data_IF_244711296264
#
_entry.id   IF_244711296264
#
_cell.length_a   1.000
_cell.length_b   1.000
_cell.length_c   1.000
_cell.angle_alpha   90.00
_cell.angle_beta   90.00
_cell.angle_gamma   90.00
#
_symmetry.space_group_name_H-M   'P 1'
#
loop_
_entity.id
_entity.type
_entity.pdbx_description
1 polymer ?
#
# COMPACT_ATOMS: atom_id res chain seq x y z
N UNK A 1 -8.90 -0.94 -3.98
CA UNK A 1 -10.45 -0.20 -2.83
C UNK A 1 -10.54 0.95 -3.50
N UNK A 2 -12.25 0.91 -3.07
CA UNK A 2 -12.77 2.62 -3.50
C UNK A 2 -12.11 3.33 -2.51
N UNK A 3 -12.12 5.25 -2.38
CA UNK A 3 -12.34 5.52 -1.79
C UNK A 3 -13.81 5.89 -1.30
N UNK A 4 -13.94 6.81 0.08
CA UNK A 4 -15.31 7.42 0.06
C UNK A 4 -15.86 8.29 -0.52
N UNK A 5 -16.60 8.42 -1.26
CA UNK A 5 -17.28 9.61 -2.28
C UNK A 5 -16.97 10.87 -1.59
N UNK A 6 -16.16 12.06 -2.52
CA UNK A 6 -15.97 13.80 -1.68
C UNK A 6 -17.40 14.29 -1.18
N UNK A 7 -18.62 13.65 -1.17
CA UNK A 7 -19.77 14.39 -0.81
C UNK A 7 -19.60 14.17 0.46
N UNK A 8 -19.76 14.82 1.67
CA UNK A 8 -20.31 14.68 2.96
C UNK A 8 -19.48 14.17 3.60
N UNK A 9 -17.91 14.36 3.50
CA UNK A 9 -16.94 13.65 4.25
C UNK A 9 -16.78 13.75 5.41
N UNK A 10 -16.71 13.57 6.59
CA UNK A 10 -15.98 13.81 7.65
C UNK A 10 -14.90 13.48 8.16
N UNK A 11 -14.36 13.72 9.18
CA UNK A 11 -12.73 13.81 9.39
C UNK A 11 -12.43 12.26 9.46
N UNK A 12 -13.01 11.47 9.70
CA UNK A 12 -12.76 9.56 9.38
C UNK A 12 -12.23 9.30 8.06
N UNK A 13 -13.41 9.92 7.16
CA UNK A 13 -13.84 9.50 5.63
C UNK A 13 -12.32 10.25 4.96
N UNK A 14 -12.21 11.16 5.53
CA UNK A 14 -11.32 12.47 5.10
C UNK A 14 -9.80 11.70 5.62
N UNK A 15 -9.16 11.30 6.80
CA UNK A 15 -7.93 10.52 6.89
C UNK A 15 -7.86 9.07 6.25
N UNK A 16 -9.20 8.38 5.73
CA UNK A 16 -8.77 7.24 5.29
C UNK A 16 -8.55 7.51 3.82
N UNK A 17 -9.31 8.48 2.78
CA UNK A 17 -8.84 8.75 1.69
C UNK A 17 -7.69 9.06 2.14
N UNK A 18 -7.14 10.19 2.15
CA UNK A 18 -5.49 10.35 2.43
C UNK A 18 -5.11 9.25 2.49
N UNK A 19 -4.92 8.47 3.70
CA UNK A 19 -4.35 7.01 3.99
C UNK A 19 -4.32 6.09 2.37
N UNK A 20 -5.17 5.81 2.01
CA UNK A 20 -5.65 5.08 0.93
C UNK A 20 -4.63 5.91 -0.32
N UNK A 21 -4.87 6.93 -0.48
CA UNK A 21 -4.11 7.90 -1.66
C UNK A 21 -2.73 7.61 -1.40
N UNK A 22 -2.40 7.90 -0.05
CA UNK A 22 -0.91 7.97 0.49
C UNK A 22 -0.04 6.59 -0.17
N UNK A 23 -0.78 5.79 0.59
CA UNK A 23 -0.35 4.28 0.48
C UNK A 23 -0.55 3.88 -1.07
N UNK A 24 -1.48 4.10 -2.07
CA UNK A 24 -1.33 4.27 -3.60
C UNK A 24 -0.29 4.63 -4.08
N UNK A 25 0.36 6.22 -3.92
CA UNK A 25 1.42 6.76 -3.99
C UNK A 25 2.52 6.19 -4.25
N UNK A 26 3.10 5.63 -2.80
CA UNK A 26 4.05 4.58 -2.33
C UNK A 26 4.38 3.50 -3.00
N UNK A 27 2.77 2.75 -3.42
CA UNK A 27 2.83 1.57 -4.49
C UNK A 27 3.39 2.06 -5.75
N UNK A 28 2.81 3.02 -6.38
CA UNK A 28 3.09 3.53 -7.48
C UNK A 28 4.40 3.76 -7.88
N UNK A 29 4.99 4.60 -7.14
CA UNK A 29 5.98 5.44 -7.17
C UNK A 29 7.57 3.81 -7.40
N UNK A 30 7.12 2.99 -5.87
CA UNK A 30 7.60 1.48 -6.05
C UNK A 30 7.54 0.51 -7.12
N UNK A 31 6.56 0.37 -7.89
CA UNK A 31 6.14 -0.11 -9.17
C UNK A 31 7.55 0.43 -10.22
N UNK A 32 6.91 2.02 -10.08
CA UNK A 32 8.00 2.91 -11.00
C UNK A 32 9.45 2.20 -11.19
N UNK A 33 9.90 2.27 -9.63
CA UNK A 33 11.37 1.88 -9.70
C UNK A 33 11.64 0.75 -10.25
N UNK A 34 10.68 -0.40 -9.59
CA UNK A 34 10.98 -1.73 -10.68
C UNK A 34 10.76 -2.11 -11.93
N UNK A 35 9.83 -1.14 -12.65
CA UNK A 35 9.59 -0.97 -13.93
C UNK A 35 11.30 -0.99 -14.81
N UNK A 36 11.22 -0.03 -14.07
CA UNK A 36 12.42 0.68 -14.47
C UNK A 36 13.86 -0.38 -14.59
N UNK A 37 13.86 -1.21 -13.35
CA UNK A 37 15.05 -2.08 -13.27
C UNK A 37 14.96 -3.25 -13.90
N UNK A 38 13.14 -3.42 -14.17
CA UNK A 38 13.30 -5.10 -14.57
C UNK A 38 12.16 -5.15 -15.71
N UNK A 39 12.77 -5.10 -16.87
CA UNK A 39 12.08 -4.88 -18.57
C UNK A 39 10.85 -5.88 -18.35
N UNK A 40 11.32 -6.69 -17.92
CA UNK A 40 9.97 -7.89 -17.65
C UNK A 40 8.90 -7.12 -17.04
N UNK A 41 8.89 -6.34 -16.58
CA UNK A 41 7.58 -5.72 -15.84
C UNK A 41 6.76 -4.25 -16.28
N UNK A 42 7.52 -3.80 -17.88
CA UNK A 42 7.17 -3.02 -18.69
C UNK A 42 6.17 -3.28 -19.73
N UNK A 43 6.21 -5.04 -20.01
CA UNK A 43 5.22 -5.46 -20.47
C UNK A 43 4.47 -6.12 -20.32
N UNK A 44 3.19 -6.52 -20.37
CA UNK A 44 2.30 -7.89 -20.04
C UNK A 44 3.10 -9.09 -20.14
N UNK A 45 3.51 -9.23 -18.65
CA UNK A 45 4.19 -10.40 -18.42
C UNK A 45 3.06 -12.16 -19.14
N UNK A 46 3.82 -12.33 -20.56
CA UNK A 46 3.47 -13.59 -21.30
C UNK A 46 3.83 -15.08 -20.72
N UNK A 47 2.98 -15.51 -19.43
CA UNK A 47 3.28 -16.67 -19.02
C UNK A 47 1.80 -17.59 -18.78
N UNK A 48 1.39 -18.51 -19.60
CA UNK A 48 0.67 -19.55 -19.52
C UNK A 48 0.54 -19.90 -17.74
N UNK A 49 1.25 -20.16 -17.28
CA UNK A 49 0.85 -20.26 -15.72
C UNK A 49 0.74 -19.34 -14.92
N UNK A 50 -0.31 -19.20 -14.16
CA UNK A 50 0.22 -18.67 -12.90
C UNK A 50 1.13 -18.24 -12.06
N UNK A 51 1.36 -19.49 -11.75
CA UNK A 51 2.15 -19.65 -10.75
C UNK A 51 3.85 -19.15 -10.71
N UNK A 52 3.74 -19.32 -12.17
CA UNK A 52 5.32 -18.38 -12.84
C UNK A 52 5.26 -16.98 -12.96
N UNK A 53 4.26 -16.18 -12.92
CA UNK A 53 3.78 -14.58 -12.43
C UNK A 53 3.90 -14.39 -11.60
N UNK A 54 3.75 -15.16 -10.01
CA UNK A 54 3.53 -14.58 -9.02
C UNK A 54 5.14 -15.18 -8.43
N UNK A 55 5.48 -16.00 -9.26
CA UNK A 55 7.35 -16.23 -9.12
C UNK A 55 8.36 -15.52 -9.41
N UNK A 56 8.08 -14.89 -10.90
CA UNK A 56 8.65 -13.75 -11.59
C UNK A 56 8.32 -12.04 -10.41
N UNK A 57 7.37 -11.60 -10.14
CA UNK A 57 7.52 -10.60 -9.03
C UNK A 57 7.61 -11.09 -8.35
N UNK A 58 7.99 -12.21 -7.23
CA UNK A 58 8.05 -12.62 -6.19
C UNK A 58 10.43 -12.24 -6.44
N UNK A 59 10.40 -12.69 -7.47
CA UNK A 59 11.83 -12.83 -7.75
C UNK A 59 12.50 -11.19 -8.12
N UNK A 60 11.38 -10.41 -8.50
CA UNK A 60 11.93 -8.92 -8.32
C UNK A 60 11.98 -8.39 -7.50
N UNK A 61 10.89 -8.71 -6.68
CA UNK A 61 10.94 -7.82 -4.95
C UNK A 61 12.08 -8.53 -4.40
N UNK A 62 12.67 -9.52 -4.34
CA UNK A 62 13.70 -10.43 -3.83
C UNK A 62 14.73 -9.59 -4.63
N UNK A 63 15.57 -9.72 -5.60
CA UNK A 63 15.93 -9.23 -6.04
C UNK A 63 16.36 -7.71 -6.01
N UNK A 64 15.56 -6.68 -6.18
CA UNK A 64 15.12 -5.51 -5.78
C UNK A 64 15.84 -5.08 -3.93
N UNK A 65 15.50 -6.32 -3.61
CA UNK A 65 15.70 -6.20 -2.07
C UNK A 65 17.60 -6.36 -2.10
N UNK A 66 17.71 -7.43 -2.26
CA UNK A 66 19.25 -7.52 -2.58
C UNK A 66 19.97 -6.52 -3.10
N UNK A 67 19.62 -6.18 -4.41
CA UNK A 67 20.85 -4.75 -4.71
C UNK A 67 20.77 -3.95 -3.64
N UNK A 68 19.32 -3.43 -3.06
CA UNK A 68 19.09 -2.30 -1.88
C UNK A 68 20.10 -2.61 -1.45
N UNK A 69 20.41 -3.93 -0.92
CA UNK A 69 21.49 -4.28 0.28
C UNK A 69 22.77 -3.69 0.08
N UNK A 70 23.17 -4.71 -1.06
CA UNK A 70 24.66 -4.31 -1.60
C UNK A 70 24.90 -3.01 -1.60
N UNK A 71 24.11 -2.40 -1.86
CA UNK A 71 24.25 -0.91 -1.96
C UNK A 71 24.54 0.30 -0.71
N UNK A 72 23.80 -0.50 -0.01
CA UNK A 72 23.47 0.27 1.39
C UNK A 72 24.23 -0.41 2.76
N UNK A 73 25.49 -0.89 2.32
CA UNK A 73 26.21 -2.07 3.42
C UNK A 73 26.32 -0.73 4.99
N UNK A 74 25.38 -0.70 5.48
CA UNK A 74 25.55 0.28 6.49
C UNK A 74 24.28 0.61 7.70
N UNK A 75 23.12 0.25 7.12
CA UNK A 75 21.39 0.60 7.71
C UNK A 75 20.91 -0.28 7.52
N UNK A 76 20.86 -0.86 8.67
CA UNK A 76 19.42 -2.14 9.57
C UNK A 76 17.93 -1.69 8.87
N UNK A 77 17.63 -2.35 7.78
CA UNK A 77 16.19 -2.27 7.52
C UNK A 77 15.04 -3.17 8.15
N UNK A 78 14.65 -2.50 8.63
CA UNK A 78 13.21 -2.95 9.64
C UNK A 78 12.31 -3.21 8.79
N UNK A 79 12.43 -4.56 8.65
CA UNK A 79 10.93 -4.93 7.48
C UNK A 79 10.31 -5.65 8.99
N UNK A 80 8.64 -4.66 9.55
CA UNK A 80 8.04 -5.59 9.91
C UNK A 80 7.14 -6.84 9.28
N UNK A 81 7.16 -7.46 10.19
CA UNK A 81 6.47 -9.09 9.30
C UNK A 81 5.04 -8.90 9.51
N UNK A 82 4.73 -7.88 8.43
CA UNK A 82 3.37 -7.41 8.50
C UNK A 82 2.22 -8.83 7.77
N UNK A 83 2.79 -10.05 7.84
CA UNK A 83 1.96 -11.02 6.86
C UNK A 83 0.72 -11.66 7.51
N UNK A 84 0.25 -12.08 8.73
CA UNK A 84 -1.02 -12.69 9.64
C UNK A 84 -2.03 -11.84 9.28
N UNK A 85 -2.20 -10.56 9.86
CA UNK A 85 -3.32 -10.66 10.41
C UNK A 85 -4.33 -9.91 8.83
N UNK A 86 -3.45 -8.93 7.70
CA UNK A 86 -4.34 -8.63 6.55
C UNK A 86 -5.42 -10.06 5.84
N UNK A 87 -4.59 -10.92 5.71
CA UNK A 87 -4.93 -12.04 4.71
C UNK A 87 -6.73 -12.74 5.34
N UNK A 88 -6.97 -12.80 6.41
CA UNK A 88 -8.52 -13.22 6.71
C UNK A 88 -9.32 -11.92 6.68
N UNK A 89 -9.11 -11.04 7.39
CA UNK A 89 -10.25 -10.14 6.92
C UNK A 89 -10.55 -9.63 5.26
N UNK A 90 -9.68 -9.92 4.38
CA UNK A 90 -10.20 -9.63 2.72
C UNK A 90 -10.65 -10.72 2.40
N UNK A 91 -10.65 -12.09 2.58
CA UNK A 91 -11.47 -13.06 2.00
C UNK A 91 -12.98 -13.30 2.10
N UNK A 92 -13.63 -12.27 3.32
CA UNK A 92 -14.91 -12.84 3.42
C UNK A 92 -16.18 -11.93 3.89
N UNK A 93 -15.29 -10.31 3.41
CA UNK A 93 -15.84 -8.48 3.85
C UNK A 93 -16.60 -8.47 2.55
N UNK A 94 -17.41 -7.89 2.44
CA UNK A 94 -17.69 -6.85 1.65
C UNK A 94 -16.71 -5.37 1.14
N UNK A 95 -16.49 -4.75 0.61
CA UNK A 95 -15.48 -3.64 0.49
C UNK A 95 -15.82 -2.35 1.07
N UNK A 96 -17.24 -2.29 1.28
CA UNK A 96 -17.81 -1.10 2.27
C UNK A 96 -17.11 -1.52 3.66
N UNK A 97 -17.20 -3.11 4.55
CA UNK A 97 -17.01 -3.15 5.45
C UNK A 97 -15.86 -3.29 5.64
N UNK A 98 -14.28 -3.34 4.58
CA UNK A 98 -13.55 -3.43 4.99
C UNK A 98 -12.81 -1.99 4.50
N UNK A 99 -13.43 -0.78 3.80
CA UNK A 99 -13.10 0.70 3.85
C UNK A 99 -13.69 0.74 5.73
N UNK A 100 -14.69 0.22 5.92
CA UNK A 100 -15.49 0.92 7.22
C UNK A 100 -14.23 0.29 8.50
N UNK A 101 -14.00 -0.91 8.10
CA UNK A 101 -13.02 -1.55 9.39
C UNK A 101 -11.07 -0.77 9.35
N UNK A 102 -10.99 -0.39 8.05
CA UNK A 102 -9.67 0.23 8.02
C UNK A 102 -9.70 1.69 8.26
N UNK A 103 -11.32 2.62 8.41
CA UNK A 103 -11.14 3.63 8.45
C UNK A 103 -11.56 3.83 10.20
N UNK A 104 -11.94 2.53 10.96
CA UNK A 104 -11.71 2.79 12.29
C UNK A 104 -10.27 2.28 12.83
N UNK A 105 -9.55 1.61 12.15
CA UNK A 105 -8.26 1.10 12.50
C UNK A 105 -7.43 2.33 12.72
N UNK A 106 -7.19 3.20 11.53
CA UNK A 106 -6.37 4.23 11.06
C UNK A 106 -6.97 5.38 12.53
N UNK A 107 -7.95 5.05 13.20
CA UNK A 107 -7.96 6.12 14.20
C UNK A 107 -7.60 5.45 15.77
N UNK A 108 -7.56 4.08 15.31
CA UNK A 108 -7.12 3.71 17.22
C UNK A 108 -5.61 4.32 17.76
N UNK A 109 -5.45 5.05 18.81
CA UNK A 109 -4.68 5.28 19.66
C UNK A 109 -3.17 4.55 19.08
N UNK A 110 -3.21 3.50 19.36
CA UNK A 110 -1.96 2.83 19.02
C UNK A 110 -1.54 3.36 16.98
N UNK A 111 -2.19 3.34 16.41
CA UNK A 111 -2.39 3.32 14.78
C UNK A 111 -2.30 4.89 14.15
N UNK A 112 -2.77 5.31 15.08
CA UNK A 112 -3.26 7.09 14.73
C UNK A 112 -1.74 7.75 14.40
N UNK A 113 -1.58 8.43 13.88
CA UNK A 113 0.07 9.13 13.29
C UNK A 113 -0.52 10.59 13.32
N UNK A 114 0.17 11.36 14.18
CA UNK A 114 -0.37 12.54 14.23
C UNK A 114 -0.08 13.76 13.01
N UNK A 115 0.09 13.39 11.78
CA UNK A 115 0.20 14.54 10.60
C UNK A 115 -0.92 14.04 9.91
N UNK A 116 -1.85 13.14 10.19
CA UNK A 116 -3.27 12.32 9.99
C UNK A 116 -3.95 13.33 9.89
N UNK A 117 -3.87 14.21 11.39
CA UNK A 117 -5.24 15.53 11.42
C UNK A 117 -4.69 16.66 10.74
N UNK A 118 -3.84 17.00 10.37
CA UNK A 118 -4.10 18.01 9.62
C UNK A 118 -4.62 18.47 7.85
N UNK A 119 -5.12 17.36 7.56
CA UNK A 119 -6.52 16.84 6.49
C UNK A 119 -7.64 16.65 7.32
N UNK A 120 -7.79 17.03 8.54
CA UNK A 120 -9.38 17.21 9.10
C UNK A 120 -9.50 19.21 9.46
N UNK A 121 -8.47 19.28 9.52
CA UNK A 121 -8.76 20.94 10.08
C UNK A 121 -8.62 21.78 8.51
N UNK A 122 -7.68 21.71 7.79
CA UNK A 122 -7.64 22.22 6.60
C UNK A 122 -9.01 21.93 5.27
N UNK A 123 -9.97 22.35 4.99
CA UNK A 123 -10.86 22.53 4.32
C UNK A 123 -11.03 22.86 2.68
N UNK A 124 -9.43 22.94 2.62
CA UNK A 124 -9.17 23.11 0.95
C UNK A 124 -8.13 21.54 0.80
N UNK A 125 -8.62 21.20 -0.48
CA UNK A 125 -8.57 21.08 -1.78
C UNK A 125 -8.00 19.51 -1.97
N UNK A 126 -8.25 18.90 -2.65
CA UNK A 126 -8.60 18.14 -3.52
C UNK A 126 -9.58 18.65 -5.21
#
# INVERSE_FOLDING_TARGET
>A
MRPYPQRNLNNKKRIFNYRLSRGRKNIECTFGMLTQKFQVLLTPIRCRKYENIISIVNCACILHNFILESANSGLPRNIPNIQADILNITQRSSPVMLCDYLANYFLKPNVALPWQWNYCSNNNEF
#
